data_IF_716107281303
#
_entry.id   IF_716107281303
#
_cell.length_a   1.000
_cell.length_b   1.000
_cell.length_c   1.000
_cell.angle_alpha   90.00
_cell.angle_beta   90.00
_cell.angle_gamma   90.00
#
_symmetry.space_group_name_H-M   'P 1'
#
loop_
_entity.id
_entity.type
_entity.pdbx_description
1 polymer ?
#
# COMPACT_ATOMS: atom_id res chain seq x y z
N UNK A 1 9.55 65.53 -25.26
CA UNK A 1 9.01 65.27 -24.09
C UNK A 1 7.69 64.04 -24.49
N UNK A 2 7.32 64.44 -25.35
CA UNK A 2 5.84 63.00 -25.15
C UNK A 2 6.25 61.95 -26.12
N UNK A 3 7.46 62.18 -26.72
CA UNK A 3 8.02 60.22 -27.33
C UNK A 3 8.46 59.48 -26.09
N UNK A 4 9.06 60.20 -25.12
CA UNK A 4 9.79 59.19 -24.18
C UNK A 4 9.09 58.60 -23.22
N UNK A 5 7.73 59.43 -22.92
CA UNK A 5 6.84 58.86 -22.16
C UNK A 5 5.96 57.66 -22.65
N UNK A 6 5.58 57.43 -24.37
CA UNK A 6 5.07 56.75 -24.96
C UNK A 6 5.84 55.43 -24.84
N UNK A 7 7.34 55.38 -25.11
CA UNK A 7 8.13 53.97 -24.81
C UNK A 7 8.39 53.91 -22.92
N UNK A 8 8.51 54.85 -22.19
CA UNK A 8 7.97 54.12 -20.84
C UNK A 8 6.77 53.40 -20.86
N UNK A 9 5.66 53.80 -21.30
CA UNK A 9 4.34 53.20 -21.15
C UNK A 9 4.45 51.83 -22.10
N UNK A 10 4.78 51.94 -23.29
CA UNK A 10 4.68 50.73 -23.87
C UNK A 10 6.19 49.70 -22.89
N UNK A 11 6.84 50.02 -22.42
CA UNK A 11 7.75 48.87 -21.75
C UNK A 11 7.25 48.66 -20.34
N UNK A 12 6.22 49.12 -19.96
CA UNK A 12 5.69 48.73 -18.62
C UNK A 12 4.34 47.88 -19.22
N UNK A 13 4.17 48.32 -20.40
CA UNK A 13 2.71 47.11 -20.76
C UNK A 13 3.47 46.07 -21.46
N UNK A 14 4.93 46.00 -21.86
CA UNK A 14 5.54 44.66 -21.77
C UNK A 14 6.43 43.84 -21.01
N UNK A 15 6.61 44.58 -20.09
CA UNK A 15 7.02 44.05 -18.44
C UNK A 15 5.75 42.87 -18.45
N UNK A 16 4.17 43.47 -18.31
CA UNK A 16 2.85 43.25 -17.70
C UNK A 16 2.70 41.62 -18.08
N UNK A 17 3.16 41.87 -19.89
CA UNK A 17 2.62 40.68 -20.90
C UNK A 17 3.61 39.34 -20.54
N UNK A 18 4.90 39.20 -19.89
CA UNK A 18 5.97 38.87 -19.59
C UNK A 18 6.07 37.63 -18.50
N UNK A 19 4.80 37.99 -18.07
CA UNK A 19 4.46 37.32 -16.89
C UNK A 19 3.01 36.32 -16.86
N UNK A 20 3.00 36.09 -18.21
CA UNK A 20 1.42 35.86 -18.62
C UNK A 20 2.06 34.45 -19.42
N UNK A 21 3.66 33.67 -19.04
CA UNK A 21 4.38 32.69 -19.23
C UNK A 21 3.97 31.45 -18.30
N UNK A 22 3.15 30.66 -18.84
CA UNK A 22 3.17 28.97 -18.74
C UNK A 22 3.58 28.75 -17.38
N UNK A 23 3.24 28.87 -16.37
CA UNK A 23 3.60 28.32 -15.40
C UNK A 23 1.97 27.05 -14.67
N UNK A 24 1.91 26.32 -14.63
CA UNK A 24 0.90 25.14 -14.08
C UNK A 24 1.29 25.76 -13.03
N UNK A 25 0.26 26.88 -12.43
CA UNK A 25 0.00 27.58 -11.08
C UNK A 25 -0.96 26.29 -10.70
N UNK A 26 -0.25 25.39 -9.47
CA UNK A 26 -0.70 24.86 -9.07
C UNK A 26 -1.72 24.73 -8.45
N UNK A 27 -2.76 23.93 -8.74
CA UNK A 27 -4.02 23.25 -8.53
C UNK A 27 -3.65 23.64 -6.75
N UNK A 28 -2.52 23.24 -5.86
CA UNK A 28 -2.85 23.20 -4.36
C UNK A 28 -3.26 24.66 -3.85
N UNK A 29 -3.46 26.24 -4.66
CA UNK A 29 -4.17 26.81 -4.20
C UNK A 29 -5.51 27.20 -4.39
N UNK A 30 -6.29 26.17 -5.27
CA UNK A 30 -7.67 25.74 -5.48
C UNK A 30 -8.46 25.88 -4.41
N UNK A 31 -7.81 24.45 -3.63
CA UNK A 31 -8.60 24.11 -2.32
C UNK A 31 -8.40 24.91 -1.44
N UNK A 32 -7.59 25.53 -1.29
CA UNK A 32 -7.75 26.94 -0.16
C UNK A 32 -8.56 27.93 -0.57
N UNK A 33 -9.42 28.23 -1.43
CA UNK A 33 -9.83 29.04 -2.19
C UNK A 33 -11.60 28.76 -1.88
N UNK A 34 -11.69 27.27 -1.59
CA UNK A 34 -13.42 26.69 -1.85
C UNK A 34 -13.94 26.74 -0.32
N UNK A 35 -13.44 27.08 0.76
CA UNK A 35 -13.41 26.91 2.18
C UNK A 35 -14.14 28.09 2.13
N UNK A 36 -15.16 28.52 2.70
CA UNK A 36 -16.12 29.61 3.10
C UNK A 36 -15.75 29.77 5.31
N UNK A 37 -14.83 29.81 5.68
CA UNK A 37 -14.86 30.06 7.17
C UNK A 37 -14.80 31.52 7.48
N UNK A 38 -15.76 31.51 9.25
CA UNK A 38 -16.51 32.49 9.24
C UNK A 38 -14.87 32.74 10.76
N UNK A 39 -14.37 31.73 10.81
CA UNK A 39 -13.29 31.97 11.82
C UNK A 39 -11.72 30.54 11.58
N UNK A 40 -11.09 31.10 12.53
CA UNK A 40 -9.93 30.19 12.77
C UNK A 40 -10.55 28.57 12.97
N UNK A 41 -10.19 27.41 12.29
CA UNK A 41 -10.67 26.28 12.77
C UNK A 41 -9.46 24.94 12.77
N UNK A 42 -9.55 24.26 14.11
CA UNK A 42 -8.65 23.26 13.60
C UNK A 42 -8.89 22.21 13.34
N UNK A 43 -8.15 20.78 12.74
CA UNK A 43 -8.59 19.39 12.50
C UNK A 43 -7.89 18.44 12.61
N UNK A 44 -7.94 18.14 14.07
CA UNK A 44 -7.71 16.82 14.22
C UNK A 44 -7.72 15.43 13.62
N UNK A 45 -6.13 15.01 13.05
CA UNK A 45 -5.97 14.12 12.43
C UNK A 45 -5.07 13.07 13.49
N UNK A 46 -6.23 11.76 13.46
CA UNK A 46 -5.76 10.86 14.35
C UNK A 46 -4.93 9.99 13.53
N UNK A 47 -3.83 9.33 14.00
CA UNK A 47 -3.00 8.40 13.29
C UNK A 47 -2.54 7.17 14.74
N UNK A 48 -2.28 6.04 14.07
CA UNK A 48 -1.85 4.86 15.28
C UNK A 48 -0.21 4.12 14.96
N UNK A 49 0.44 5.07 13.10
CA UNK A 49 1.87 4.33 13.13
C UNK A 49 2.85 5.74 13.20
N UNK A 50 3.64 5.53 14.24
CA UNK A 50 4.13 6.98 14.21
C UNK A 50 5.02 7.12 12.59
N UNK A 51 5.36 6.44 12.24
CA UNK A 51 6.23 6.46 10.85
C UNK A 51 5.31 7.93 10.48
N UNK A 52 4.54 8.17 10.16
CA UNK A 52 3.51 9.41 9.91
C UNK A 52 4.04 10.51 10.28
N UNK A 53 4.25 10.38 11.34
CA UNK A 53 3.88 12.32 12.19
C UNK A 53 4.99 12.73 11.48
N UNK A 54 6.69 12.82 11.14
CA UNK A 54 7.05 13.85 10.58
C UNK A 54 6.54 13.68 9.38
N UNK A 55 5.38 13.36 8.13
CA UNK A 55 4.93 13.99 7.47
C UNK A 55 3.64 14.71 7.36
N UNK A 56 2.98 14.03 8.63
CA UNK A 56 1.39 15.28 9.35
C UNK A 56 1.98 16.64 9.62
N UNK A 57 3.25 16.14 10.58
CA UNK A 57 3.95 17.65 10.70
C UNK A 57 4.31 18.70 9.34
N UNK A 58 4.87 18.28 8.34
CA UNK A 58 5.24 18.83 7.67
C UNK A 58 4.49 19.21 6.52
N UNK A 59 3.24 18.42 6.36
CA UNK A 59 1.71 18.72 5.59
C UNK A 59 1.54 20.16 6.92
N UNK A 60 1.07 19.52 7.64
CA UNK A 60 0.47 21.07 8.91
C UNK A 60 1.17 22.39 8.36
N UNK A 61 2.69 21.99 8.73
CA UNK A 61 3.37 23.22 8.60
C UNK A 61 3.23 23.72 6.93
N UNK A 62 3.28 23.43 6.30
CA UNK A 62 3.20 23.40 4.62
C UNK A 62 1.65 24.62 4.64
N UNK A 63 0.76 23.81 4.84
CA UNK A 63 -0.67 24.22 4.75
C UNK A 63 -1.08 25.14 5.31
N UNK A 64 -0.44 25.67 6.31
CA UNK A 64 -1.01 26.94 7.66
C UNK A 64 -0.52 27.76 6.62
N UNK A 65 0.87 27.78 6.36
CA UNK A 65 1.34 29.23 5.27
C UNK A 65 0.21 29.21 3.77
N UNK A 66 -0.06 28.67 3.31
CA UNK A 66 -1.38 28.23 2.31
C UNK A 66 -2.99 28.85 2.98
N UNK A 67 -3.32 28.73 4.30
CA UNK A 67 -4.45 29.05 4.61
C UNK A 67 -4.42 29.27 5.92
N UNK A 68 -4.77 30.08 5.99
CA UNK A 68 -3.98 31.20 7.48
C UNK A 68 -5.16 30.73 8.62
N UNK A 69 -6.62 30.44 8.22
CA UNK A 69 -7.67 30.21 8.94
C UNK A 69 -7.51 28.37 9.99
N UNK A 70 -6.84 27.55 8.75
CA UNK A 70 -6.79 25.83 9.38
C UNK A 70 -6.00 25.77 9.41
N UNK A 71 -5.99 24.88 11.21
CA UNK A 71 -4.74 24.66 11.52
C UNK A 71 -4.80 22.83 11.58
N UNK A 72 -3.76 22.41 10.92
CA UNK A 72 -3.98 20.58 11.20
C UNK A 72 -3.12 20.22 12.41
N UNK A 73 -3.96 19.86 13.25
CA UNK A 73 -3.27 19.06 14.65
C UNK A 73 -2.82 17.47 14.34
N UNK A 74 -1.98 17.29 13.96
CA UNK A 74 -1.91 15.70 14.20
C UNK A 74 -1.54 15.18 15.53
N UNK A 75 -1.99 14.10 15.54
CA UNK A 75 -2.29 13.23 16.82
C UNK A 75 -1.95 11.48 17.03
N UNK A 76 -0.82 11.78 17.68
CA UNK A 76 -0.61 10.00 17.75
C UNK A 76 -1.84 9.38 18.64
N UNK A 77 -2.26 8.66 18.76
CA UNK A 77 -3.16 7.64 19.07
C UNK A 77 -2.68 6.44 19.21
N UNK A 78 -2.26 5.74 20.78
CA UNK A 78 -1.92 4.80 21.00
C UNK A 78 -3.39 4.14 21.54
N UNK A 79 -3.26 2.66 21.14
CA UNK A 79 -4.65 1.83 21.52
C UNK A 79 -4.72 0.23 21.01
N UNK A 80 -4.86 -0.46 22.11
CA UNK A 80 -5.04 -1.67 22.13
C UNK A 80 -6.03 -2.37 20.75
N UNK A 81 -7.18 -1.11 20.48
CA UNK A 81 -8.08 -1.36 19.51
C UNK A 81 -8.26 -0.13 18.68
N UNK A 82 -7.61 0.56 17.68
CA UNK A 82 -7.88 1.83 17.60
C UNK A 82 -9.07 2.32 16.99
N UNK A 83 -9.35 1.40 16.02
CA UNK A 83 -10.91 1.52 15.45
C UNK A 83 -12.13 1.83 16.66
N UNK A 84 -11.82 0.68 17.78
CA UNK A 84 -12.98 0.49 18.87
C UNK A 84 -12.72 2.11 19.43
N UNK A 85 -11.46 2.68 19.62
CA UNK A 85 -11.59 3.95 20.62
C UNK A 85 -12.05 5.41 19.79
N UNK A 86 -11.57 5.00 18.36
CA UNK A 86 -12.42 5.98 17.31
C UNK A 86 -13.78 6.15 17.61
N UNK A 87 -14.17 4.86 17.65
CA UNK A 87 -15.89 4.73 18.40
C UNK A 87 -16.29 5.41 19.06
N UNK A 88 -15.56 5.08 19.92
CA UNK A 88 -15.99 5.29 21.90
C UNK A 88 -15.73 6.85 22.06
N UNK A 89 -14.67 7.44 21.53
CA UNK A 89 -14.60 9.47 21.41
C UNK A 89 -15.06 10.02 20.52
N UNK A 90 -16.18 9.31 19.40
CA UNK A 90 -16.73 9.62 18.42
C UNK A 90 -18.11 9.71 18.63
N UNK A 91 -18.63 8.90 19.19
CA UNK A 91 -19.85 8.28 19.53
C UNK A 91 -20.56 8.80 21.03
N UNK A 92 -19.94 8.39 21.95
CA UNK A 92 -19.84 8.24 23.64
C UNK A 92 -19.52 9.58 24.40
N UNK A 93 -18.22 10.35 23.17
CA UNK A 93 -17.66 10.90 24.63
C UNK A 93 -17.71 12.43 24.14
N UNK A 94 -18.33 12.57 22.73
CA UNK A 94 -18.33 14.19 21.80
C UNK A 94 -16.73 14.52 21.82
N UNK A 95 -15.74 13.59 21.55
CA UNK A 95 -14.46 14.02 21.02
C UNK A 95 -14.04 13.56 19.45
N UNK A 96 -15.11 13.45 18.43
CA UNK A 96 -14.44 13.04 17.47
C UNK A 96 -13.16 13.73 16.75
N UNK A 97 -12.20 12.49 16.12
CA UNK A 97 -11.34 13.05 15.17
C UNK A 97 -12.11 13.71 14.08
N UNK A 98 -11.51 14.75 13.57
CA UNK A 98 -11.67 14.98 11.96
C UNK A 98 -11.31 13.93 10.80
N UNK A 99 -10.57 13.68 10.68
CA UNK A 99 -9.91 12.87 10.40
C UNK A 99 -9.22 12.02 10.97
N UNK A 100 -8.98 10.24 10.73
CA UNK A 100 -8.03 8.94 11.09
C UNK A 100 -7.71 8.60 9.86
N UNK A 101 -6.37 7.77 9.90
CA UNK A 101 -5.49 6.62 9.55
C UNK A 101 -6.17 5.53 9.62
N UNK A 102 -6.47 4.71 8.43
CA UNK A 102 -6.42 3.32 8.50
C UNK A 102 -6.41 2.67 7.54
N UNK A 103 -5.88 1.40 7.24
CA UNK A 103 -5.82 0.41 6.64
C UNK A 103 -6.89 0.11 6.02
N UNK A 104 -6.78 -0.56 4.62
CA UNK A 104 -7.69 -1.34 3.75
C UNK A 104 -8.34 -2.42 4.71
N UNK A 105 -7.54 -3.23 5.47
CA UNK A 105 -8.02 -4.46 6.07
C UNK A 105 -9.24 -4.22 7.21
N UNK A 106 -9.62 -3.06 7.29
CA UNK A 106 -10.11 -2.38 8.80
C UNK A 106 -11.57 -1.49 7.94
N UNK A 107 -11.05 -1.46 6.77
CA UNK A 107 -12.69 -0.67 6.40
C UNK A 107 -14.33 -0.91 6.43
N UNK A 108 -14.73 -2.26 6.35
CA UNK A 108 -15.72 -2.92 6.86
C UNK A 108 -16.03 -2.64 8.11
N UNK A 109 -15.17 -2.67 9.03
CA UNK A 109 -15.40 -2.65 10.54
C UNK A 109 -15.91 -1.25 10.35
N UNK A 110 -14.88 -0.26 9.92
CA UNK A 110 -15.16 1.15 10.04
C UNK A 110 -16.69 1.76 9.48
N UNK A 111 -16.65 0.98 8.40
CA UNK A 111 -18.16 1.09 7.63
C UNK A 111 -19.04 0.75 8.66
N UNK A 112 -18.91 -0.46 8.91
CA UNK A 112 -20.69 -1.09 10.28
C UNK A 112 -20.47 -0.16 11.26
N UNK A 113 -19.75 0.26 11.57
CA UNK A 113 -20.08 1.69 12.78
C UNK A 113 -19.65 2.82 12.40
N UNK A 114 -20.26 3.05 11.17
CA UNK A 114 -20.79 4.37 11.07
C UNK A 114 -19.54 5.62 10.92
N UNK A 115 -17.99 5.08 10.88
CA UNK A 115 -16.97 6.02 10.90
C UNK A 115 -16.40 6.55 9.83
N UNK A 116 -17.46 6.19 8.74
CA UNK A 116 -17.25 6.82 7.50
C UNK A 116 -17.82 7.94 6.65
N UNK A 117 -17.50 9.13 6.15
CA UNK A 117 -17.44 10.13 4.83
C UNK A 117 -17.22 9.68 3.76
N UNK A 118 -18.39 9.69 3.05
CA UNK A 118 -17.96 9.51 1.46
C UNK A 118 -16.71 10.87 0.95
N UNK A 119 -15.72 9.93 -0.12
CA UNK A 119 -14.75 10.83 -0.51
C UNK A 119 -15.04 11.34 -1.93
N UNK A 120 -16.45 12.53 -1.57
CA UNK A 120 -17.43 12.54 -3.32
C UNK A 120 -17.12 14.38 -3.58
N UNK A 121 -16.10 14.94 -2.84
CA UNK A 121 -15.74 16.24 -3.20
C UNK A 121 -14.51 16.78 -4.79
N UNK A 122 -13.88 15.08 -4.60
CA UNK A 122 -12.72 15.42 -5.77
C UNK A 122 -12.45 14.32 -6.83
N UNK A 123 -13.55 13.74 -7.62
CA UNK A 123 -13.88 12.68 -8.43
C UNK A 123 -12.41 12.72 -9.28
N UNK A 124 -12.28 14.38 -9.93
CA UNK A 124 -10.72 14.33 -10.78
C UNK A 124 -9.79 14.14 -10.38
N UNK A 125 -9.28 13.84 -9.02
CA UNK A 125 -8.59 13.45 -8.59
C UNK A 125 -8.61 12.19 -7.78
N UNK A 126 -9.27 11.78 -7.79
CA UNK A 126 -9.74 10.19 -6.90
C UNK A 126 -9.68 9.64 -7.77
N UNK A 127 -9.15 8.64 -8.68
CA UNK A 127 -9.52 8.12 -10.10
C UNK A 127 -8.23 6.98 -10.08
N UNK A 128 -8.57 5.76 -10.94
CA UNK A 128 -7.59 4.86 -11.18
C UNK A 128 -6.52 5.66 -12.23
N UNK A 129 -6.60 6.53 -13.08
CA UNK A 129 -5.40 7.35 -13.45
C UNK A 129 -4.47 8.11 -12.61
N UNK A 130 -4.86 8.22 -11.39
CA UNK A 130 -3.89 8.97 -10.21
C UNK A 130 -3.43 8.24 -9.40
N UNK A 131 -4.02 6.97 -8.97
CA UNK A 131 -3.88 6.57 -7.64
C UNK A 131 -3.49 5.30 -8.18
N UNK A 132 -3.99 4.77 -9.27
CA UNK A 132 -4.40 3.11 -9.93
C UNK A 132 -5.20 2.34 -9.32
N UNK A 133 -5.46 1.14 -9.81
CA UNK A 133 -6.31 0.33 -9.68
C UNK A 133 -6.79 -0.06 -8.29
N UNK A 134 -5.25 -0.66 -7.77
CA UNK A 134 -5.79 -1.02 -6.37
C UNK A 134 -5.88 -0.26 -5.17
N UNK A 135 -5.00 0.65 -5.46
CA UNK A 135 -5.44 1.79 -4.75
C UNK A 135 -7.11 2.47 -4.48
N UNK A 136 -7.74 2.05 -5.46
CA UNK A 136 -9.06 2.90 -5.48
C UNK A 136 -9.98 1.70 -4.91
N UNK A 137 -9.68 0.31 -5.75
CA UNK A 137 -10.10 -0.75 -4.52
C UNK A 137 -10.22 -0.72 -3.38
N UNK A 138 -9.17 -0.65 -2.84
CA UNK A 138 -8.71 -0.57 -1.59
C UNK A 138 -9.60 0.63 -0.35
N UNK A 139 -9.24 1.43 -1.36
CA UNK A 139 -10.49 2.88 -0.39
C UNK A 139 -11.93 2.71 -0.63
N UNK A 140 -12.00 1.74 -1.29
CA UNK A 140 -13.98 1.72 -1.86
C UNK A 140 -14.42 0.94 -0.98
N UNK A 141 -16.12 0.88 -0.54
CA UNK A 141 -16.72 -0.05 0.17
C UNK A 141 -18.15 0.34 -0.42
N UNK A 142 -18.50 -1.23 -0.45
CA UNK A 142 -19.83 -1.14 -0.86
C UNK A 142 -20.49 -0.41 -2.03
N UNK A 143 -19.38 -0.28 -3.20
CA UNK A 143 -19.71 0.57 -4.51
C UNK A 143 -19.64 2.31 -4.09
N UNK A 144 -19.01 2.62 -3.02
CA UNK A 144 -18.69 4.15 -2.88
C UNK A 144 -17.16 4.23 -2.40
N UNK A 145 -16.43 5.12 -2.76
CA UNK A 145 -15.36 5.59 -2.41
C UNK A 145 -15.12 6.39 -0.79
N UNK A 146 -14.83 5.75 -0.04
CA UNK A 146 -14.53 6.36 1.32
C UNK A 146 -12.84 7.01 2.03
N UNK A 147 -11.94 6.43 1.42
CA UNK A 147 -10.92 6.61 2.07
C UNK A 147 -10.27 7.50 1.23
N UNK A 148 -9.43 8.40 0.92
CA UNK A 148 -8.16 8.94 0.67
C UNK A 148 -6.88 8.46 0.58
N UNK A 149 -5.98 7.87 -0.03
CA UNK A 149 -5.16 6.74 -0.55
C UNK A 149 -4.13 7.41 0.06
N UNK A 150 -2.87 7.29 0.97
CA UNK A 150 -2.18 7.66 1.71
C UNK A 150 -0.64 7.27 0.91
N UNK A 151 -0.71 5.83 1.17
CA UNK A 151 0.50 5.09 1.06
C UNK A 151 -0.17 3.32 0.97
N UNK A 152 0.90 2.70 0.70
CA UNK A 152 0.64 1.74 0.21
C UNK A 152 1.69 0.26 0.66
N UNK A 153 1.86 -0.45 1.27
CA UNK A 153 2.60 -1.81 0.69
C UNK A 153 2.15 -2.98 -0.07
N UNK A 154 3.27 -3.69 -0.74
CA UNK A 154 3.25 -4.88 -1.65
C UNK A 154 4.67 -5.45 -1.16
N UNK A 155 4.77 -6.84 -1.65
CA UNK A 155 6.29 -7.08 -1.99
C UNK A 155 6.41 -7.47 -3.29
N UNK A 156 7.65 -7.87 -3.47
CA UNK A 156 8.55 -7.59 -4.68
C UNK A 156 9.80 -8.22 -4.65
N UNK A 157 10.61 -8.43 -5.97
CA UNK A 157 11.81 -9.66 -5.75
C UNK A 157 13.04 -8.03 -5.60
N UNK A 158 13.34 -7.58 -5.35
CA UNK A 158 14.87 -6.57 -5.20
C UNK A 158 16.27 -7.74 -5.37
N UNK A 159 17.25 -7.05 -6.65
CA UNK A 159 18.32 -7.12 -7.11
C UNK A 159 19.35 -6.18 -6.48
N UNK A 160 20.91 -6.70 -6.35
CA UNK A 160 21.83 -5.97 -6.55
C UNK A 160 22.64 -5.94 -7.90
N UNK A 161 21.98 -4.37 -8.51
CA UNK A 161 22.39 -4.23 -10.07
C UNK A 161 23.58 -4.02 -10.17
N UNK A 162 24.75 -4.31 -9.51
CA UNK A 162 25.78 -3.98 -9.46
C UNK A 162 26.37 -5.66 -10.06
N UNK A 163 26.14 -6.46 -9.34
CA UNK A 163 26.21 -8.00 -10.00
C UNK A 163 25.17 -9.38 -10.85
N UNK A 164 24.13 -8.67 -10.45
CA UNK A 164 22.89 -9.27 -10.96
C UNK A 164 21.80 -9.15 -11.79
N UNK A 165 21.29 -9.29 -12.48
CA UNK A 165 19.70 -8.89 -13.47
C UNK A 165 18.78 -9.09 -13.23
N UNK A 166 17.29 -8.37 -13.66
CA UNK A 166 15.80 -8.63 -13.14
C UNK A 166 15.96 -9.85 -13.44
N UNK A 167 14.96 -10.99 -13.19
CA UNK A 167 14.76 -12.37 -13.13
C UNK A 167 13.31 -12.52 -13.15
N UNK A 168 12.78 -13.66 -13.80
CA UNK A 168 11.27 -13.78 -13.83
C UNK A 168 10.90 -15.31 -13.53
N UNK A 169 11.57 -15.96 -13.10
CA UNK A 169 11.28 -17.24 -12.27
C UNK A 169 12.13 -17.80 -11.07
N UNK A 170 11.95 -18.50 -10.29
CA UNK A 170 12.84 -18.79 -9.20
C UNK A 170 13.55 -20.02 -9.40
N UNK A 171 13.82 -20.50 -10.96
CA UNK A 171 14.62 -21.40 -11.38
C UNK A 171 15.52 -21.16 -12.03
N UNK A 172 15.76 -19.41 -12.50
CA UNK A 172 16.74 -18.44 -12.82
C UNK A 172 17.55 -18.29 -11.68
N UNK A 173 16.89 -17.90 -10.29
CA UNK A 173 17.91 -17.39 -9.26
C UNK A 173 18.30 -18.75 -8.78
N UNK A 174 18.43 -19.98 -8.56
CA UNK A 174 18.39 -21.52 -8.35
C UNK A 174 20.01 -21.54 -9.26
N UNK A 175 19.82 -21.33 -11.14
CA UNK A 175 20.37 -21.31 -11.87
C UNK A 175 22.05 -20.72 -11.33
N UNK A 176 21.77 -19.39 -11.24
CA UNK A 176 22.68 -18.53 -10.57
C UNK A 176 23.46 -18.67 -9.70
N UNK A 177 22.29 -19.20 -8.25
CA UNK A 177 23.14 -19.75 -7.20
C UNK A 177 24.03 -21.17 -7.25
N UNK A 178 23.53 -22.21 -8.42
CA UNK A 178 24.57 -23.43 -8.65
C UNK A 178 25.85 -23.18 -9.15
N UNK A 179 25.48 -21.86 -10.28
CA UNK A 179 26.91 -21.77 -11.15
C UNK A 179 27.80 -20.35 -10.36
N UNK A 180 27.28 -19.91 -9.21
CA UNK A 180 27.72 -18.80 -8.83
C UNK A 180 29.08 -19.13 -8.66
N UNK A 181 30.24 -18.01 -8.98
CA UNK A 181 31.89 -18.09 -8.51
C UNK A 181 31.81 -16.81 -7.70
N UNK A 182 32.51 -17.41 -6.52
CA UNK A 182 33.15 -15.56 -6.12
C UNK A 182 34.07 -15.40 -6.64
N UNK A 183 34.28 -14.01 -6.84
CA UNK A 183 35.57 -13.32 -7.28
C UNK A 183 36.04 -12.29 -6.66
N UNK A 184 37.48 -11.71 -6.73
CA UNK A 184 37.85 -10.66 -6.30
C UNK A 184 37.07 -9.23 -6.55
N UNK A 185 35.94 -9.41 -7.15
CA UNK A 185 34.92 -8.16 -7.61
C UNK A 185 33.70 -8.23 -7.05
N UNK A 186 33.45 -9.61 -6.03
CA UNK A 186 32.40 -10.19 -5.61
C UNK A 186 32.20 -10.32 -4.36
N UNK A 187 33.37 -10.87 -3.69
CA UNK A 187 34.02 -11.04 -2.53
C UNK A 187 33.02 -10.80 -1.35
N UNK A 188 32.67 -9.77 -1.52
CA UNK A 188 31.11 -9.33 -0.54
C UNK A 188 30.47 -9.87 -0.54
N UNK A 189 29.38 -10.35 -1.43
CA UNK A 189 28.45 -11.50 -1.79
C UNK A 189 28.40 -12.54 -0.84
N UNK A 190 27.98 -12.94 0.04
CA UNK A 190 27.90 -14.54 0.83
C UNK A 190 27.11 -15.33 0.49
N UNK A 191 25.74 -14.94 -0.21
CA UNK A 191 24.50 -15.80 -0.47
C UNK A 191 23.91 -14.93 -1.78
N UNK A 192 23.42 -15.60 -2.77
CA UNK A 192 22.60 -15.65 -3.83
C UNK A 192 21.19 -14.62 -3.63
N UNK A 193 20.61 -15.66 -3.37
CA UNK A 193 19.30 -15.58 -2.57
C UNK A 193 18.69 -16.07 -1.19
N UNK A 194 18.12 -15.08 -0.35
CA UNK A 194 17.52 -15.39 1.45
C UNK A 194 16.46 -14.34 1.24
N UNK A 195 15.42 -15.07 1.67
CA UNK A 195 14.46 -14.30 2.16
C UNK A 195 13.74 -14.57 3.48
N UNK A 196 12.60 -13.81 3.71
CA UNK A 196 11.78 -14.68 4.94
C UNK A 196 10.60 -15.74 4.34
N UNK A 197 11.02 -16.93 4.59
CA UNK A 197 9.83 -18.05 4.45
C UNK A 197 8.81 -17.81 5.20
N UNK A 198 8.98 -17.45 6.31
CA UNK A 198 7.83 -17.29 7.39
C UNK A 198 7.16 -16.27 7.33
N UNK A 199 7.15 -15.42 6.18
CA UNK A 199 6.07 -14.03 6.04
C UNK A 199 5.22 -14.67 5.69
N UNK A 200 4.25 -14.66 5.30
CA UNK A 200 2.46 -14.80 4.48
C UNK A 200 2.44 -13.79 4.11
N UNK A 201 2.88 -12.74 4.01
CA UNK A 201 2.23 -11.44 3.49
C UNK A 201 3.40 -11.56 1.63
N UNK A 202 4.98 -11.63 2.49
CA UNK A 202 5.65 -11.93 1.74
C UNK A 202 5.52 -12.83 0.48
N UNK A 203 5.45 -13.83 0.64
CA UNK A 203 5.26 -15.65 -0.14
C UNK A 203 3.45 -15.27 -0.44
N UNK A 204 2.65 -14.64 0.10
CA UNK A 204 1.83 -14.58 -0.76
C UNK A 204 1.52 -14.79 -2.47
N UNK A 205 2.38 -13.76 -2.93
CA UNK A 205 2.49 -14.08 -4.59
C UNK A 205 2.96 -15.30 -5.32
N UNK A 206 3.47 -16.08 -4.47
CA UNK A 206 3.36 -17.27 -5.21
C UNK A 206 2.04 -18.27 -5.37
N UNK A 207 1.15 -18.15 -4.93
CA UNK A 207 0.04 -18.06 -5.03
C UNK A 207 -0.85 -17.17 -5.49
N UNK A 208 -1.31 -16.20 -5.58
CA UNK A 208 -1.85 -15.17 -5.29
C UNK A 208 -2.62 -14.86 -6.42
N UNK A 209 -2.16 -15.36 -7.71
CA UNK A 209 -2.74 -15.19 -8.62
C UNK A 209 -3.96 -16.43 -9.14
N UNK A 210 -3.91 -17.43 -8.30
CA UNK A 210 -4.90 -18.67 -7.88
C UNK A 210 -5.68 -18.38 -6.84
N UNK A 211 -5.91 -17.46 -6.45
CA UNK A 211 -6.70 -17.42 -5.13
C UNK A 211 -7.37 -16.19 -5.23
N UNK A 212 -8.69 -16.25 -5.14
CA UNK A 212 -9.71 -15.19 -5.14
C UNK A 212 -10.38 -14.92 -3.42
N UNK A 213 -10.08 -14.32 -3.36
CA UNK A 213 -11.08 -14.13 -1.64
C UNK A 213 -11.11 -12.47 -1.46
N UNK A 214 -12.63 -12.35 -1.40
CA UNK A 214 -13.65 -11.30 -1.40
C UNK A 214 -14.09 -10.86 -2.86
N UNK A 215 -13.81 -11.51 -3.63
CA UNK A 215 -14.57 -11.11 -5.20
C UNK A 215 -13.71 -9.86 -5.94
N UNK A 216 -13.94 -9.28 -6.96
CA UNK A 216 -13.15 -8.46 -7.82
C UNK A 216 -13.13 -7.15 -6.70
N UNK A 217 -13.60 -6.67 -5.79
CA UNK A 217 -13.38 -5.50 -4.92
C UNK A 217 -12.90 -5.85 -2.99
N UNK A 218 -12.72 -7.59 -3.35
CA UNK A 218 -12.06 -7.58 -1.56
C UNK A 218 -12.80 -7.26 -0.76
N UNK A 219 -14.05 -7.61 -0.55
CA UNK A 219 -15.03 -7.14 -0.32
C UNK A 219 -15.89 -8.08 0.06
N UNK A 220 -16.59 -9.42 -0.84
CA UNK A 220 -17.90 -10.07 -0.64
C UNK A 220 -17.23 -11.45 0.21
N UNK A 221 -17.49 -11.48 1.35
CA UNK A 221 -17.21 -13.17 1.64
C UNK A 221 -17.73 -13.97 1.24
N UNK A 222 -18.69 -13.91 0.72
CA UNK A 222 -19.35 -15.30 -0.30
C UNK A 222 -18.25 -15.87 -1.53
N UNK A 223 -17.37 -14.76 -1.54
CA UNK A 223 -16.85 -14.81 -3.20
C UNK A 223 -15.11 -15.29 -2.72
N UNK A 224 -15.44 -16.71 -2.21
CA UNK A 224 -13.47 -17.24 -1.97
C UNK A 224 -13.72 -18.91 -2.87
N UNK A 225 -12.37 -18.63 -3.90
CA UNK A 225 -12.38 -19.95 -4.61
C UNK A 225 -10.94 -19.92 -4.90
N UNK A 226 -10.51 -20.80 -5.24
CA UNK A 226 -9.05 -21.10 -5.68
C UNK A 226 -8.85 -22.32 -6.74
N UNK A 227 -8.15 -21.95 -7.75
CA UNK A 227 -7.26 -22.71 -8.59
C UNK A 227 -6.26 -24.40 -8.21
N UNK A 228 -7.37 -25.19 -7.59
CA UNK A 228 -5.85 -26.05 -6.80
C UNK A 228 -5.02 -27.12 -7.52
N UNK A 229 -5.38 -27.16 -8.56
CA UNK A 229 -4.24 -27.67 -10.01
C UNK A 229 -3.04 -26.63 -10.09
N UNK A 230 -3.16 -25.30 -10.19
CA UNK A 230 -2.27 -24.23 -10.31
C UNK A 230 -1.72 -24.26 -8.69
N UNK A 231 -2.08 -24.03 -7.98
CA UNK A 231 -1.96 -24.13 -6.52
C UNK A 231 -0.85 -25.52 -6.02
N UNK A 232 -1.40 -26.52 -6.34
CA UNK A 232 -0.69 -27.23 -6.19
C UNK A 232 1.04 -27.78 -7.13
N UNK A 233 0.45 -27.29 -8.19
CA UNK A 233 2.04 -26.61 -9.52
C UNK A 233 3.32 -25.82 -8.50
N UNK A 234 2.58 -25.08 -7.75
CA UNK A 234 3.38 -23.86 -6.82
C UNK A 234 3.75 -24.60 -6.01
N UNK A 235 3.05 -25.49 -4.82
CA UNK A 235 3.62 -25.76 -3.79
C UNK A 235 4.38 -26.30 -4.09
N UNK A 236 4.59 -27.81 -5.48
CA UNK A 236 5.90 -29.13 -5.60
C UNK A 236 6.99 -28.17 -5.80
N UNK A 237 7.04 -26.72 -6.41
CA UNK A 237 8.18 -26.00 -6.35
C UNK A 237 8.62 -25.59 -5.05
N UNK A 238 7.89 -24.98 -4.97
CA UNK A 238 7.86 -24.07 -3.46
C UNK A 238 8.60 -24.70 -2.15
N UNK A 239 7.81 -26.65 -2.28
CA UNK A 239 8.94 -27.54 -1.38
C UNK A 239 10.23 -27.49 -1.91
N UNK A 240 10.74 -27.35 -2.69
CA UNK A 240 12.11 -27.72 -3.32
C UNK A 240 13.10 -26.43 -3.04
N UNK A 241 12.49 -25.12 -2.12
CA UNK A 241 13.25 -23.77 -1.85
C UNK A 241 14.24 -23.87 -0.80
N UNK A 242 13.21 -25.22 -0.01
CA UNK A 242 14.05 -24.93 1.28
C UNK A 242 15.48 -26.01 1.15
N UNK A 243 15.87 -27.38 0.57
CA UNK A 243 16.57 -27.54 -0.09
C UNK A 243 17.60 -27.11 -0.63
N UNK A 244 17.00 -26.30 -1.82
CA UNK A 244 18.05 -25.28 -2.63
C UNK A 244 18.46 -24.43 -2.25
N UNK A 245 18.02 -23.49 -1.46
CA UNK A 245 18.55 -22.46 -0.28
C UNK A 245 19.01 -22.33 1.09
N UNK A 246 18.67 -23.47 1.60
CA UNK A 246 18.53 -23.42 2.98
C UNK A 246 18.69 -22.68 4.24
N UNK A 247 17.31 -21.96 3.50
CA UNK A 247 16.75 -20.74 4.51
C UNK A 247 16.18 -20.94 5.56
N UNK A 248 17.04 -20.78 6.77
CA UNK A 248 15.79 -21.37 7.91
C UNK A 248 14.76 -20.41 8.14
N UNK A 249 13.34 -20.96 8.06
CA UNK A 249 11.89 -20.33 8.16
C UNK A 249 12.16 -19.44 9.27
N UNK A 250 12.76 -19.72 10.43
CA UNK A 250 11.87 -19.51 11.89
C UNK A 250 12.85 -18.47 12.37
N UNK A 251 14.09 -18.79 11.89
CA UNK A 251 15.60 -17.39 12.30
C UNK A 251 15.76 -16.26 11.12
N UNK A 252 15.09 -16.40 9.60
CA UNK A 252 15.12 -15.45 8.87
C UNK A 252 14.12 -15.00 8.47
N UNK A 253 13.86 -13.36 9.29
CA UNK A 253 13.43 -12.17 9.55
C UNK A 253 13.37 -11.22 7.74
N UNK A 254 12.26 -10.71 7.59
CA UNK A 254 12.81 -9.42 6.76
C UNK A 254 13.34 -8.42 7.40
N UNK A 255 13.67 -8.13 8.50
CA UNK A 255 14.35 -7.67 9.19
C UNK A 255 15.97 -7.98 8.93
N UNK A 256 16.25 -8.82 8.73
CA UNK A 256 17.77 -10.00 8.45
C UNK A 256 17.92 -9.82 7.07
N UNK A 257 16.78 -10.00 5.93
CA UNK A 257 16.96 -9.75 4.46
C UNK A 257 17.69 -8.13 3.93
N UNK A 258 16.99 -7.45 4.98
CA UNK A 258 17.09 -5.92 4.76
C UNK A 258 18.46 -5.29 4.80
N UNK A 259 18.69 -6.34 5.95
CA UNK A 259 20.37 -5.85 6.58
C UNK A 259 21.30 -6.31 6.03
N UNK A 260 21.27 -7.61 5.03
CA UNK A 260 22.17 -8.72 4.35
C UNK A 260 21.85 -7.62 3.03
N UNK A 261 20.80 -7.29 2.70
CA UNK A 261 20.73 -6.71 1.10
C UNK A 261 20.87 -5.55 1.39
N UNK A 262 21.15 -4.18 2.16
CA UNK A 262 21.53 -3.11 2.29
C UNK A 262 23.16 -3.40 2.62
N UNK A 263 23.75 -4.32 3.14
CA UNK A 263 25.33 -4.01 2.93
C UNK A 263 25.97 -4.97 2.15
N UNK A 264 24.90 -5.10 0.67
CA UNK A 264 25.58 -5.87 -0.47
C UNK A 264 26.01 -7.92 -0.35
N UNK A 265 25.05 -8.19 1.04
CA UNK A 265 25.68 -9.42 0.94
C UNK A 265 25.18 -10.25 0.27
N UNK A 266 23.81 -9.96 -0.17
CA UNK A 266 22.75 -10.78 -1.03
C UNK A 266 22.44 -9.89 -2.85
N UNK A 267 22.12 -11.34 -3.51
CA UNK A 267 22.22 -10.74 -4.92
C UNK A 267 20.79 -10.75 -4.89
N UNK A 268 19.64 -11.25 -4.04
CA UNK A 268 18.58 -11.47 -4.79
C UNK A 268 17.54 -11.56 -3.05
N UNK A 269 16.42 -10.68 -3.12
CA UNK A 269 15.64 -10.97 -1.94
C UNK A 269 14.28 -10.49 -1.83
N UNK A 270 13.36 -11.12 -1.26
CA UNK A 270 11.74 -10.62 -1.44
C UNK A 270 11.82 -9.32 -0.55
N UNK A 271 11.47 -8.39 -0.23
CA UNK A 271 11.08 -6.99 0.16
C UNK A 271 9.69 -6.81 0.13
N UNK A 272 9.24 -5.39 1.17
CA UNK A 272 8.29 -5.68 0.15
C UNK A 272 8.08 -3.36 0.73
N UNK A 273 7.29 -2.60 0.38
CA UNK A 273 7.37 -1.73 -0.24
C UNK A 273 7.57 -0.45 1.17
N UNK A 274 7.62 -1.31 2.52
CA UNK A 274 7.58 -0.02 3.58
C UNK A 274 9.52 -0.62 4.26
N UNK A 275 10.46 -1.54 3.57
CA UNK A 275 11.94 -2.16 3.94
C UNK A 275 12.52 -1.04 2.92
N UNK A 276 12.03 -0.36 1.55
CA UNK A 276 12.32 0.33 0.62
C UNK A 276 13.36 1.72 1.15
N UNK A 277 12.48 2.15 2.26
CA UNK A 277 13.65 3.61 2.45
C UNK A 277 15.03 3.31 3.45
N UNK A 278 15.05 1.93 4.06
CA UNK A 278 16.49 1.57 4.52
C UNK A 278 17.27 0.71 3.67
N UNK A 279 17.03 0.52 1.99
CA UNK A 279 17.80 -0.05 1.25
C UNK A 279 18.19 2.01 0.50
N UNK A 280 17.52 2.59 0.36
CA UNK A 280 17.60 3.81 -0.13
C UNK A 280 18.75 5.04 0.63
N UNK A 281 18.80 4.25 2.14
CA UNK A 281 19.73 5.04 3.00
C UNK A 281 21.35 4.26 2.62
N UNK A 282 21.41 2.83 2.25
CA UNK A 282 22.36 2.24 1.87
C UNK A 282 23.09 2.78 0.57
N UNK A 283 24.51 2.69 0.17
CA UNK A 283 24.75 2.79 -1.29
C UNK A 283 24.57 1.91 -1.96
N UNK A 284 23.54 1.03 -1.99
CA UNK A 284 23.71 -0.04 -2.73
C UNK A 284 22.85 0.29 -4.37
N UNK A 285 23.14 0.05 -5.13
CA UNK A 285 22.79 0.32 -6.77
C UNK A 285 21.54 -1.01 -6.58
N UNK A 286 20.06 -0.70 -6.95
CA UNK A 286 19.46 -1.93 -6.44
C UNK A 286 18.30 -2.10 -7.50
N UNK A 287 17.44 -2.74 -8.13
CA UNK A 287 16.48 -2.81 -8.72
C UNK A 287 15.35 -3.64 -8.38
N UNK A 288 14.26 -3.67 -8.98
CA UNK A 288 12.76 -4.20 -8.48
C UNK A 288 12.24 -4.69 -9.18
N UNK A 289 11.85 -5.73 -9.02
CA UNK A 289 10.85 -6.90 -10.40
C UNK A 289 9.65 -7.92 -9.53
N UNK A 290 9.08 -7.86 -10.48
CA UNK A 290 7.86 -8.75 -9.59
C UNK A 290 8.27 -9.84 -8.86
N UNK A 291 7.29 -10.46 -7.91
CA UNK A 291 7.85 -11.66 -6.93
C UNK A 291 7.87 -12.95 -8.22
N UNK A 292 9.25 -13.46 -8.11
CA UNK A 292 9.69 -14.80 -9.21
C UNK A 292 8.45 -15.72 -9.05
N UNK A 293 7.90 -16.44 -10.40
CA UNK A 293 6.98 -16.91 -10.62
C UNK A 293 7.92 -18.74 -9.96
N UNK A 294 7.06 -19.11 -9.72
CA UNK A 294 7.25 -20.67 -9.35
C UNK A 294 7.37 -21.85 -10.55
N UNK A 295 7.88 -21.17 -11.74
CA UNK A 295 7.87 -21.64 -12.89
C UNK A 295 7.15 -21.31 -13.91
N UNK A 296 7.43 -21.56 -15.71
CA UNK A 296 7.48 -20.98 -16.49
C UNK A 296 5.33 -20.93 -17.17
N UNK A 297 5.02 -21.86 -16.45
CA UNK A 297 3.73 -22.60 -16.75
C UNK A 297 2.33 -21.52 -15.41
N UNK A 298 3.55 -21.24 -14.41
CA UNK A 298 2.43 -20.12 -13.59
C UNK A 298 2.66 -19.08 -13.27
N UNK A 299 1.92 -17.96 -12.82
CA UNK A 299 2.19 -16.35 -12.45
C UNK A 299 2.35 -16.14 -10.75
N UNK A 300 3.04 -15.30 -10.68
CA UNK A 300 3.01 -14.58 -9.47
C UNK A 300 2.08 -13.57 -9.56
N UNK A 301 1.23 -13.16 -8.28
CA UNK A 301 0.48 -12.01 -7.81
C UNK A 301 0.71 -11.65 -6.91
N UNK A 302 1.14 -10.24 -6.80
CA UNK A 302 1.35 -9.75 -4.98
C UNK A 302 0.27 -9.67 -4.59
N UNK A 303 0.07 -9.05 -3.26
CA UNK A 303 -0.84 -8.65 -2.35
C UNK A 303 -0.78 -7.06 -2.22
N UNK A 304 -1.77 -6.27 -1.32
CA UNK A 304 -1.28 -5.48 -1.21
C UNK A 304 -1.87 -5.23 -0.23
N UNK A 305 -2.16 -3.59 1.04
CA UNK A 305 -2.68 -3.14 1.59
C UNK A 305 -2.43 -1.37 1.49
N UNK A 306 -3.70 -0.70 1.78
CA UNK A 306 -3.36 0.78 1.29
C UNK A 306 -4.21 1.60 2.76
N UNK A 307 -2.84 2.29 3.36
CA UNK A 307 -3.19 2.99 4.26
C UNK A 307 -4.09 4.40 3.26
N UNK A 308 -4.88 4.83 4.27
CA UNK A 308 -6.03 5.61 3.99
C UNK A 308 -6.29 6.69 5.06
N UNK A 309 -6.28 7.82 4.56
CA UNK A 309 -6.85 9.09 5.40
C UNK A 309 -8.56 8.93 5.29
N UNK A 310 -9.57 9.21 6.47
CA UNK A 310 -10.91 8.69 6.00
C UNK A 310 -11.24 9.92 7.22
N UNK A 311 -12.06 10.75 6.95
CA UNK A 311 -12.96 11.76 6.89
C UNK A 311 -14.19 11.15 8.15
N UNK A 312 -14.05 11.67 9.10
CA UNK A 312 -15.38 11.09 10.48
C UNK A 312 -16.21 11.97 10.27
N UNK A 313 -17.94 11.28 10.16
CA UNK A 313 -19.00 11.68 9.59
C UNK A 313 -19.19 12.36 11.14
N UNK A 314 -19.15 12.54 12.38
CA UNK A 314 -18.99 13.38 13.81
C UNK A 314 -18.20 14.40 13.71
N UNK A 315 -16.96 14.33 13.15
CA UNK A 315 -16.69 15.94 12.48
C UNK A 315 -17.57 17.27 12.37
N UNK A 316 -17.45 18.65 13.15
CA UNK A 316 -17.96 19.51 12.95
C UNK A 316 -17.44 20.20 11.66
N UNK A 317 -16.43 19.79 11.16
CA UNK A 317 -15.32 20.44 10.22
C UNK A 317 -16.00 19.35 8.81
N UNK A 318 -16.53 19.11 8.38
CA UNK A 318 -16.67 18.25 7.20
C UNK A 318 -15.88 18.60 6.15
N UNK A 319 -16.21 19.96 5.29
CA UNK A 319 -15.67 20.43 4.50
C UNK A 319 -14.23 20.60 4.56
N UNK A 320 -13.56 21.37 5.75
CA UNK A 320 -12.74 21.57 5.87
C UNK A 320 -11.30 19.79 5.68
N UNK A 321 -12.40 19.24 6.61
CA UNK A 321 -11.49 17.77 6.82
C UNK A 321 -11.06 17.25 5.47
N UNK A 322 -12.17 17.51 4.10
CA UNK A 322 -12.09 16.86 3.07
C UNK A 322 -10.92 17.58 2.29
N UNK A 323 -10.79 18.78 2.49
CA UNK A 323 -9.79 19.33 1.96
C UNK A 323 -8.52 19.01 2.79
N UNK A 324 -8.08 19.03 3.97
CA UNK A 324 -7.39 18.51 5.08
C UNK A 324 -6.85 16.72 4.32
N UNK A 325 -7.43 16.10 3.80
CA UNK A 325 -7.21 14.77 4.04
C UNK A 325 -6.90 14.80 2.01
N UNK A 326 -7.77 15.59 1.25
CA UNK A 326 -6.95 15.57 -0.37
C UNK A 326 -5.52 16.43 -0.24
N UNK A 327 -5.01 17.36 1.11
CA UNK A 327 -3.85 17.98 0.98
C UNK A 327 -3.20 16.77 1.95
N UNK A 328 -3.10 16.11 2.48
CA UNK A 328 -2.78 14.87 2.63
C UNK A 328 -1.93 13.72 1.74
N UNK A 329 -3.15 13.36 1.02
CA UNK A 329 -3.16 12.35 0.12
C UNK A 329 -2.98 12.86 -1.72
N UNK A 330 -2.94 13.78 -2.08
CA UNK A 330 -2.35 14.09 -2.92
C UNK A 330 -1.26 15.52 -3.38
N UNK A 331 -2.27 16.56 -2.65
CA UNK A 331 -1.39 18.03 -2.76
C UNK A 331 0.13 17.74 -2.17
N UNK A 332 0.28 17.26 -1.52
CA UNK A 332 1.61 17.53 -0.73
C UNK A 332 2.50 15.56 -0.74
N UNK A 333 1.87 14.87 -1.05
CA UNK A 333 2.12 13.05 -1.43
C UNK A 333 3.43 13.12 -2.12
N UNK A 334 3.99 14.28 -2.90
CA UNK A 334 5.42 14.06 -3.16
C UNK A 334 6.99 14.19 -1.93
N UNK A 335 6.45 14.53 -0.95
CA UNK A 335 7.03 14.42 0.21
C UNK A 335 6.94 13.13 1.01
N UNK A 336 5.92 12.63 0.81
CA UNK A 336 5.69 11.04 1.21
C UNK A 336 7.11 10.38 1.97
N UNK A 337 7.79 9.76 1.10
CA UNK A 337 8.84 9.31 1.20
C UNK A 337 9.79 10.20 1.78
N UNK A 338 10.41 11.42 2.28
CA UNK A 338 11.40 12.49 2.53
C UNK A 338 10.89 11.86 3.32
N UNK A 339 9.53 12.14 4.26
CA UNK A 339 9.42 12.90 5.88
C UNK A 339 8.87 11.41 5.92
N UNK A 340 8.12 10.26 5.58
CA UNK A 340 7.67 9.33 6.49
C UNK A 340 8.03 8.49 6.28
N UNK A 341 8.98 7.83 5.02
CA UNK A 341 9.79 6.72 4.30
C UNK A 341 8.76 5.97 4.09
N UNK A 342 7.77 6.07 3.71
CA UNK A 342 6.61 5.26 3.00
C UNK A 342 5.98 5.60 1.75
N UNK A 343 6.00 4.67 0.83
CA UNK A 343 5.69 4.50 -0.71
C UNK A 343 4.61 5.14 -0.73
N UNK A 344 4.22 6.18 -1.52
CA UNK A 344 2.93 7.28 -1.87
C UNK A 344 2.25 6.26 -2.63
N UNK A 345 1.00 6.49 -2.24
CA UNK A 345 -0.13 5.70 -3.14
C UNK A 345 -0.28 6.38 -4.31
N UNK A 346 -0.06 7.76 -4.48
CA UNK A 346 -0.26 8.51 -5.42
C UNK A 346 0.83 8.25 -6.72
N UNK A 347 0.16 7.35 -7.94
CA UNK A 347 1.09 6.92 -9.53
C UNK A 347 2.26 8.01 -10.03
N UNK A 348 1.58 9.15 -9.79
CA UNK A 348 1.88 10.49 -10.92
C UNK A 348 2.77 10.97 -10.58
N UNK A 349 3.29 10.71 -8.91
CA UNK A 349 4.30 11.96 -8.23
C UNK A 349 5.91 11.89 -9.15
N UNK A 350 6.09 13.17 -8.89
CA UNK A 350 7.90 12.86 -9.90
C UNK A 350 8.76 12.69 -8.65
N UNK A 351 8.85 11.65 -8.23
CA UNK A 351 10.56 11.24 -7.80
C UNK A 351 11.45 11.78 -8.20
N UNK A 352 12.74 12.32 -7.73
CA UNK A 352 13.90 12.81 -7.85
C UNK A 352 14.89 11.70 -7.82
N UNK A 353 15.08 10.15 -6.91
CA UNK A 353 15.87 9.30 -7.37
C UNK A 353 14.97 8.12 -7.47
N UNK A 354 15.49 6.90 -7.72
CA UNK A 354 15.14 5.56 -8.68
C UNK A 354 14.04 5.30 -8.74
N UNK A 355 13.51 6.42 -9.87
CA UNK A 355 12.25 6.25 -10.57
C UNK A 355 11.95 5.33 -11.37
N UNK A 356 12.91 4.08 -11.81
CA UNK A 356 12.65 3.45 -12.53
C UNK A 356 12.14 2.21 -11.23
N UNK A 357 12.77 2.51 -10.09
CA UNK A 357 12.38 1.05 -8.75
C UNK A 357 10.97 1.75 -8.58
N UNK A 358 10.63 3.15 -8.68
CA UNK A 358 9.59 3.92 -8.29
C UNK A 358 8.31 3.25 -8.94
N UNK A 359 8.74 3.45 -10.01
CA UNK A 359 7.27 2.71 -10.95
C UNK A 359 7.23 1.26 -11.53
N UNK A 360 8.73 0.10 -11.02
CA UNK A 360 8.28 -1.04 -10.92
C UNK A 360 7.37 -1.46 -9.31
N UNK A 361 7.88 -0.67 -8.43
CA UNK A 361 6.89 -0.67 -7.60
C UNK A 361 5.30 -0.32 -7.09
N UNK A 362 5.15 0.72 -8.28
CA UNK A 362 3.30 1.62 -8.72
C UNK A 362 2.85 0.42 -9.47
N UNK A 363 3.78 -0.19 -10.71
CA UNK A 363 2.94 -1.36 -11.43
C UNK A 363 3.04 -2.82 -10.81
N UNK A 364 3.89 -3.03 -10.14
CA UNK A 364 3.49 -4.23 -9.01
C UNK A 364 2.38 -3.85 -8.13
N UNK A 365 1.84 -2.75 -7.18
CA UNK A 365 1.34 -2.21 -6.35
C UNK A 365 -0.73 -2.01 -7.41
N UNK A 366 -0.74 -1.76 -8.56
CA UNK A 366 -1.47 -1.08 -9.38
C UNK A 366 -2.29 -2.89 -9.89
N UNK A 367 -1.19 -3.24 -9.94
CA UNK A 367 -1.69 -5.41 -10.61
C UNK A 367 -1.95 -6.00 -9.42
N UNK A 368 -1.55 -5.83 -8.26
CA UNK A 368 -1.76 -6.63 -7.19
C UNK A 368 -3.20 -7.02 -6.94
N UNK A 369 -3.39 -7.95 -5.99
CA UNK A 369 -4.66 -8.15 -5.11
C UNK A 369 -4.88 -7.71 -4.12
N UNK A 370 -5.82 -6.83 -3.93
CA UNK A 370 -6.16 -6.28 -2.48
C UNK A 370 -6.35 -6.80 -1.52
N UNK A 371 -5.51 -6.91 -0.12
CA UNK A 371 -6.14 -7.93 0.59
C UNK A 371 -7.35 -7.64 1.34
N UNK A 372 -7.87 -8.95 1.70
CA UNK A 372 -9.80 -8.75 1.57
C UNK A 372 -9.84 -7.87 2.81
N UNK A 373 -10.65 -6.89 2.78
CA UNK A 373 -10.97 -6.23 3.43
C UNK A 373 -12.61 -6.48 4.69
N UNK A 374 -13.08 -7.53 4.65
CA UNK A 374 -14.33 -8.41 5.34
C UNK A 374 -13.99 -8.88 6.57
N UNK A 375 -14.67 -8.68 7.58
CA UNK A 375 -14.43 -9.18 8.98
C UNK A 375 -14.36 -11.03 8.88
N UNK A 376 -13.64 -11.29 9.71
CA UNK A 376 -13.09 -12.60 10.04
C UNK A 376 -12.49 -13.24 8.74
N UNK A 377 -11.83 -12.67 7.52
CA UNK A 377 -10.61 -13.24 6.83
C UNK A 377 -9.73 -13.50 7.41
N UNK A 378 -9.16 -13.27 8.66
CA UNK A 378 -8.01 -13.90 9.28
C UNK A 378 -7.69 -15.26 8.98
N UNK A 379 -8.97 -16.13 9.47
CA UNK A 379 -8.91 -17.29 9.03
C UNK A 379 -7.81 -17.64 7.76
N UNK A 380 -8.41 -17.40 6.86
CA UNK A 380 -7.98 -17.60 5.62
C UNK A 380 -6.97 -17.80 5.41
N UNK A 381 -6.22 -16.51 5.59
CA UNK A 381 -4.56 -15.96 5.65
C UNK A 381 -3.80 -17.00 6.56
N UNK A 382 -4.29 -16.93 7.75
CA UNK A 382 -3.67 -17.94 8.51
C UNK A 382 -3.59 -19.78 8.05
N UNK A 383 -4.80 -19.94 7.62
CA UNK A 383 -4.53 -21.15 6.80
C UNK A 383 -3.05 -21.27 5.49
N UNK A 384 -4.04 -19.93 4.58
CA UNK A 384 -2.38 -20.09 3.87
C UNK A 384 -1.24 -20.38 4.38
N UNK A 385 -0.74 -19.56 5.34
CA UNK A 385 0.24 -19.23 6.08
C UNK A 385 0.82 -20.53 6.72
N UNK A 386 -0.19 -21.52 6.92
CA UNK A 386 0.01 -22.85 7.66
C UNK A 386 0.67 -23.64 6.43
N UNK A 387 -0.26 -23.89 5.08
CA UNK A 387 0.01 -24.18 4.08
C UNK A 387 1.35 -24.13 3.64
N UNK A 388 2.29 -22.92 3.09
CA UNK A 388 3.33 -22.74 2.92
C UNK A 388 4.26 -22.80 3.87
N UNK A 389 4.11 -23.25 4.91
CA UNK A 389 4.82 -23.41 6.08
C UNK A 389 5.05 -25.24 6.22
N UNK A 390 3.83 -25.57 5.97
CA UNK A 390 3.83 -27.32 6.06
C UNK A 390 4.83 -27.68 5.14
N UNK A 391 4.40 -27.34 3.45
CA UNK A 391 4.93 -27.16 2.25
C UNK A 391 6.36 -27.07 2.52
N UNK A 392 6.89 -25.92 3.05
CA UNK A 392 8.34 -25.55 3.11
C UNK A 392 8.79 -26.39 3.99
N UNK A 393 8.28 -26.81 4.98
CA UNK A 393 9.16 -27.86 5.98
C UNK A 393 8.68 -29.22 6.01
N UNK A 394 8.27 -29.54 4.29
CA UNK A 394 8.83 -30.93 3.63
C UNK A 394 7.24 -31.69 4.01
N UNK A 395 6.26 -31.33 4.47
CA UNK A 395 5.09 -31.73 4.46
C UNK A 395 4.56 -32.45 2.68
N UNK A 396 3.94 -33.30 2.55
CA UNK A 396 3.37 -33.50 1.74
C UNK A 396 2.64 -32.65 1.02
N UNK A 397 2.25 -32.10 -0.73
CA UNK A 397 1.79 -30.85 -0.85
C UNK A 397 0.27 -31.37 -0.91
N UNK A 398 -0.31 -32.32 -1.59
CA UNK A 398 -1.49 -32.95 -1.26
C UNK A 398 -2.15 -32.60 -0.16
N UNK A 399 -1.74 -33.49 0.89
CA UNK A 399 -2.07 -33.19 2.58
C UNK A 399 -1.88 -31.64 2.85
N UNK A 400 -1.08 -30.53 2.45
CA UNK A 400 -1.10 -29.65 3.27
C UNK A 400 -2.09 -28.43 2.58
N UNK A 401 -2.41 -28.81 1.04
CA UNK A 401 -2.90 -28.22 0.10
C UNK A 401 -4.68 -28.71 0.75
N UNK A 402 -5.16 -30.04 0.45
CA UNK A 402 -6.39 -30.03 1.19
C UNK A 402 -6.80 -29.99 2.68
N UNK A 403 -5.96 -29.40 3.45
CA UNK A 403 -5.92 -28.91 4.69
C UNK A 403 -6.44 -27.58 4.35
N UNK A 404 -6.23 -26.77 3.64
CA UNK A 404 -6.40 -25.50 3.28
C UNK A 404 -7.50 -25.29 2.06
N UNK A 405 -8.11 -25.68 0.93
CA UNK A 405 -9.17 -26.37 0.59
C UNK A 405 -10.31 -26.70 1.38
N UNK A 406 -10.09 -27.20 2.44
CA UNK A 406 -11.16 -27.78 3.58
C UNK A 406 -11.52 -26.43 4.45
N UNK A 407 -10.83 -25.43 4.53
CA UNK A 407 -11.07 -24.23 5.28
C UNK A 407 -12.00 -22.98 4.20
N UNK A 408 -11.47 -22.95 3.06
CA UNK A 408 -12.15 -22.25 1.80
C UNK A 408 -13.21 -22.76 1.47
N UNK A 409 -13.74 -24.20 1.50
CA UNK A 409 -14.98 -25.07 1.09
C UNK A 409 -16.23 -24.57 2.51
N UNK A 410 -15.82 -24.31 3.71
CA UNK A 410 -16.53 -24.46 4.62
C UNK A 410 -16.88 -22.64 5.28
N UNK A 411 -16.03 -21.91 4.90
CA UNK A 411 -16.21 -20.66 4.78
C UNK A 411 -17.10 -19.83 3.15
N UNK A 412 -17.06 -20.58 2.49
CA UNK A 412 -17.93 -20.60 1.31
C UNK A 412 -19.45 -20.72 1.72
N UNK A 413 -19.80 -21.90 2.90
CA UNK A 413 -20.81 -22.56 3.14
C UNK A 413 -21.45 -22.00 4.46
N UNK A 414 -20.63 -21.60 5.17
CA UNK A 414 -20.75 -21.15 5.96
C UNK A 414 -21.53 -19.41 5.66
N UNK A 415 -21.06 -18.91 4.65
CA UNK A 415 -21.76 -17.63 4.02
C UNK A 415 -23.24 -18.20 3.39
N UNK A 416 -23.34 -19.04 2.54
CA UNK A 416 -24.66 -19.19 1.93
C UNK A 416 -25.45 -19.61 3.23
N UNK A 417 -24.97 -20.01 4.12
CA UNK A 417 -26.26 -20.67 5.06
C UNK A 417 -26.53 -19.25 6.23
N UNK A 418 -25.47 -17.90 5.98
CA UNK A 418 -26.32 -17.08 6.74
C UNK A 418 -27.41 -15.89 5.70
N UNK A 419 -27.30 -16.13 4.16
CA UNK A 419 -27.76 -15.75 3.50
C UNK A 419 -29.41 -16.43 3.65
N UNK A 420 -29.27 -17.19 3.47
CA UNK A 420 -30.90 -17.73 3.47
C UNK A 420 -31.52 -17.39 4.55
N UNK A 421 -30.85 -17.35 5.98
CA UNK A 421 -31.49 -17.17 6.68
C UNK A 421 -31.94 -15.82 7.06
N UNK A 422 -31.41 -14.51 6.49
CA UNK A 422 -31.56 -12.89 6.21
C UNK A 422 -32.62 -13.33 5.52
N UNK A 423 -32.82 -13.69 4.24
CA UNK A 423 -34.03 -13.74 3.24
C UNK A 423 -35.30 -14.55 3.66
N UNK A 424 -34.94 -15.44 4.62
CA UNK A 424 -36.79 -15.51 5.09
C UNK A 424 -37.23 -15.35 6.59
N UNK A 425 -36.72 -13.73 7.09
CA UNK A 425 -36.90 -12.72 7.73
C UNK A 425 -37.54 -11.66 7.43
N UNK A 426 -37.66 -11.36 6.01
CA UNK A 426 -38.43 -10.03 5.41
C UNK A 426 -39.94 -10.35 4.99
N UNK A 427 -40.68 -11.36 5.33
CA UNK A 427 -41.86 -11.81 5.14
C UNK A 427 -42.70 -12.29 6.82
N UNK A 428 -43.51 -11.26 7.50
CA UNK A 428 -44.03 -11.15 8.85
C UNK A 428 -44.30 -9.95 8.60
#
# INVERSE_FOLDING_TARGET
>A
MKLRRFISMMLIVTMLTVFAGCGNKDDKTLAAKTLNLDGPITVNVWFNNSDYEPYLEFVAKQFKQANELVTINPVYVEADSYINYIYDESVRNDNACDLYFLTSEEIEKAYLMGLMSENDMYPQVYNEDVFGKAAMTACSYNGKLYGYPVSFNTSFLVYNKKYAEPVETIDQIRQISDNYQVTDENQDVSMVFQWAPGSMFLNYPACGKYINIGGNNSENSSSVSVDGDSIKKVLSKYAELNSAFGTDRNNTSLETCVDLFSTGNLLYTILDADSISKIDLSEIDYGICKYPSMGNDVESKAMSVTTMAVVNPYTKNVDASKVVARAISYDYADYMESTAKKSCARADIKVKRNVENYKAMHDIYSDSVVKAKYIGVGEVYMRYEIMLHQVYDGTNVDEAYNLFAACIDRMAKQTEASTVNSGNGSSK
#
